data_IF_902616326191
#
_entry.id   IF_902616326191
#
_cell.length_a   1.000
_cell.length_b   1.000
_cell.length_c   1.000
_cell.angle_alpha   90.00
_cell.angle_beta   90.00
_cell.angle_gamma   90.00
#
_symmetry.space_group_name_H-M   'P 1'
#
loop_
_entity.id
_entity.type
_entity.pdbx_description
1 polymer ?
2 non-polymer ?
3 non-polymer ?
4 non-polymer ?
5 non-polymer ?
6 non-polymer ?
7 non-polymer ?
8 water ?
#
# COMPACT_ATOMS: atom_id res chain seq x y z
N UNK A 6 -11.05 -8.02 -21.96
CA UNK A 6 -11.73 -9.20 -21.44
C UNK A 6 -10.95 -9.84 -20.27
N UNK A 7 -9.68 -9.46 -20.12
CA UNK A 7 -8.79 -9.96 -19.07
C UNK A 7 -9.22 -9.59 -17.67
N UNK A 8 -10.06 -8.51 -17.54
CA UNK A 8 -10.59 -8.01 -16.27
C UNK A 8 -11.41 -9.07 -15.56
N UNK A 9 -11.47 -8.96 -14.21
CA UNK A 9 -12.10 -9.89 -13.28
C UNK A 9 -11.24 -11.12 -13.09
N UNK A 10 -10.92 -11.86 -14.17
CA UNK A 10 -10.04 -13.04 -14.11
C UNK A 10 -8.66 -12.65 -13.55
N UNK A 11 -8.34 -11.35 -13.61
CA UNK A 11 -7.16 -10.71 -13.07
C UNK A 11 -7.39 -10.45 -11.58
N UNK A 12 -8.55 -9.85 -11.24
CA UNK A 12 -8.95 -9.49 -9.86
C UNK A 12 -9.24 -10.70 -8.95
N UNK A 13 -10.17 -11.60 -9.38
CA UNK A 13 -10.60 -12.81 -8.66
C UNK A 13 -9.48 -13.44 -7.83
N UNK A 14 -8.27 -13.78 -8.40
CA UNK A 14 -7.22 -14.41 -7.56
C UNK A 14 -6.94 -13.65 -6.26
N UNK A 15 -6.87 -12.31 -6.33
CA UNK A 15 -6.63 -11.44 -5.19
C UNK A 15 -7.72 -11.49 -4.07
N UNK A 16 -8.92 -12.03 -4.40
CA UNK A 16 -10.07 -12.12 -3.49
C UNK A 16 -10.12 -13.40 -2.67
N UNK A 17 -9.10 -14.27 -2.84
CA UNK A 17 -8.99 -15.58 -2.17
C UNK A 17 -9.13 -15.53 -0.64
N UNK A 18 -8.75 -14.38 -0.02
CA UNK A 18 -8.84 -14.14 1.43
C UNK A 18 -10.29 -13.89 1.92
N UNK A 19 -11.24 -13.70 0.98
CA UNK A 19 -12.65 -13.47 1.31
C UNK A 19 -13.51 -14.75 1.27
N UNK A 20 -14.57 -14.78 2.13
CA UNK A 20 -15.53 -15.88 2.20
C UNK A 20 -16.29 -15.96 0.86
N UNK A 21 -16.77 -17.15 0.43
CA UNK A 21 -17.46 -17.24 -0.87
C UNK A 21 -18.58 -16.23 -1.07
N UNK A 22 -19.38 -16.00 -0.03
CA UNK A 22 -20.51 -15.06 -0.01
C UNK A 22 -20.02 -13.62 -0.20
N UNK A 23 -18.79 -13.33 0.25
CA UNK A 23 -18.18 -12.02 0.12
C UNK A 23 -17.70 -11.84 -1.30
N UNK A 24 -17.00 -12.84 -1.88
CA UNK A 24 -16.54 -12.81 -3.27
C UNK A 24 -17.73 -12.60 -4.22
N UNK A 25 -18.87 -13.26 -3.91
CA UNK A 25 -20.16 -13.18 -4.60
C UNK A 25 -20.64 -11.72 -4.68
N UNK A 26 -20.50 -10.95 -3.57
CA UNK A 26 -20.87 -9.53 -3.53
C UNK A 26 -19.93 -8.73 -4.44
N UNK A 27 -18.63 -9.05 -4.41
CA UNK A 27 -17.61 -8.39 -5.25
C UNK A 27 -17.83 -8.68 -6.76
N UNK A 28 -18.31 -9.89 -7.15
CA UNK A 28 -18.61 -10.17 -8.56
C UNK A 28 -19.81 -9.35 -8.99
N UNK A 29 -20.87 -9.29 -8.13
CA UNK A 29 -22.10 -8.52 -8.36
C UNK A 29 -21.74 -7.04 -8.54
N UNK A 30 -20.83 -6.52 -7.68
CA UNK A 30 -20.33 -5.14 -7.69
C UNK A 30 -19.58 -4.86 -8.97
N UNK A 31 -18.66 -5.75 -9.38
CA UNK A 31 -17.91 -5.60 -10.63
C UNK A 31 -18.86 -5.55 -11.82
N UNK A 32 -19.77 -6.52 -11.90
CA UNK A 32 -20.71 -6.58 -13.01
C UNK A 32 -21.56 -5.32 -13.13
N UNK A 33 -22.06 -4.81 -12.00
CA UNK A 33 -22.84 -3.59 -11.91
C UNK A 33 -22.02 -2.42 -12.47
N UNK A 34 -20.75 -2.28 -12.03
CA UNK A 34 -19.81 -1.26 -12.47
C UNK A 34 -19.60 -1.38 -13.98
N UNK A 35 -19.28 -2.61 -14.46
CA UNK A 35 -19.08 -2.98 -15.87
C UNK A 35 -20.21 -2.39 -16.72
N UNK A 36 -21.47 -2.49 -16.22
CA UNK A 36 -22.67 -1.95 -16.86
C UNK A 36 -22.70 -0.45 -16.81
N UNK A 37 -22.53 0.15 -15.60
CA UNK A 37 -22.58 1.60 -15.39
C UNK A 37 -21.58 2.33 -16.26
N UNK A 38 -20.35 1.79 -16.36
CA UNK A 38 -19.27 2.38 -17.16
C UNK A 38 -19.23 1.84 -18.60
N UNK A 39 -20.30 1.16 -19.06
CA UNK A 39 -20.37 0.63 -20.42
C UNK A 39 -20.27 1.78 -21.42
N UNK A 40 -19.38 1.60 -22.38
CA UNK A 40 -19.14 2.58 -23.44
C UNK A 40 -18.26 3.76 -23.04
N UNK A 41 -18.06 3.96 -21.73
CA UNK A 41 -17.22 5.05 -21.22
C UNK A 41 -15.77 4.67 -21.43
N UNK A 42 -14.94 5.68 -21.60
CA UNK A 42 -13.53 5.47 -21.85
C UNK A 42 -12.68 6.31 -20.93
N UNK A 43 -11.42 5.93 -20.79
CA UNK A 43 -10.47 6.70 -20.00
C UNK A 43 -9.71 7.59 -21.00
N UNK A 44 -9.02 8.64 -20.50
CA UNK A 44 -8.19 9.55 -21.30
C UNK A 44 -6.93 8.79 -21.77
N UNK A 45 -6.97 7.43 -21.64
CA UNK A 45 -5.92 6.49 -22.04
C UNK A 45 -6.39 5.69 -23.25
N UNK A 46 -7.71 5.72 -23.51
CA UNK A 46 -8.34 4.99 -24.61
C UNK A 46 -8.92 3.66 -24.17
N UNK A 47 -8.56 3.25 -22.95
CA UNK A 47 -9.03 2.01 -22.32
C UNK A 47 -10.48 2.18 -21.87
N UNK A 48 -11.29 1.10 -21.78
CA UNK A 48 -12.66 1.25 -21.25
C UNK A 48 -12.59 1.68 -19.78
N UNK A 49 -13.53 2.53 -19.33
CA UNK A 49 -13.50 3.07 -17.97
C UNK A 49 -13.38 2.00 -16.88
N UNK A 50 -14.10 0.85 -17.03
CA UNK A 50 -14.14 -0.27 -16.08
C UNK A 50 -12.74 -0.69 -15.59
N UNK A 51 -11.67 -0.48 -16.41
CA UNK A 51 -10.28 -0.78 -16.05
C UNK A 51 -9.82 -0.06 -14.75
N UNK A 52 -10.23 1.22 -14.57
CA UNK A 52 -9.92 2.02 -13.39
C UNK A 52 -10.59 1.47 -12.10
N UNK A 53 -11.93 1.32 -11.95
CA UNK A 53 -12.46 0.80 -10.68
C UNK A 53 -11.98 -0.60 -10.37
N UNK A 54 -11.66 -1.39 -11.43
CA UNK A 54 -11.11 -2.74 -11.27
C UNK A 54 -9.71 -2.64 -10.64
N UNK A 55 -8.87 -1.72 -11.16
CA UNK A 55 -7.52 -1.46 -10.66
C UNK A 55 -7.53 -1.00 -9.20
N UNK A 56 -8.48 -0.11 -8.84
CA UNK A 56 -8.69 0.40 -7.48
C UNK A 56 -9.10 -0.75 -6.56
N UNK A 57 -10.07 -1.60 -7.01
CA UNK A 57 -10.54 -2.80 -6.29
C UNK A 57 -9.37 -3.77 -6.08
N UNK A 58 -8.53 -3.95 -7.13
CA UNK A 58 -7.34 -4.78 -7.14
C UNK A 58 -6.36 -4.30 -6.05
N UNK A 59 -6.10 -2.97 -5.98
CA UNK A 59 -5.22 -2.35 -4.96
C UNK A 59 -5.71 -2.72 -3.55
N UNK A 60 -7.01 -2.47 -3.26
CA UNK A 60 -7.66 -2.74 -1.98
C UNK A 60 -7.56 -4.22 -1.58
N UNK A 61 -7.68 -5.15 -2.56
CA UNK A 61 -7.57 -6.59 -2.31
C UNK A 61 -6.12 -6.99 -1.95
N UNK A 62 -5.16 -6.24 -2.52
CA UNK A 62 -3.74 -6.41 -2.23
C UNK A 62 -3.49 -5.98 -0.79
N UNK A 63 -4.16 -4.88 -0.39
CA UNK A 63 -4.16 -4.32 0.96
C UNK A 63 -5.04 -5.17 1.90
N UNK A 64 -5.67 -6.25 1.37
CA UNK A 64 -6.56 -7.18 2.09
C UNK A 64 -7.62 -6.46 2.90
N UNK A 65 -8.50 -5.73 2.20
CA UNK A 65 -9.55 -4.92 2.79
C UNK A 65 -10.88 -5.62 2.95
N UNK A 66 -11.73 -5.04 3.81
CA UNK A 66 -13.12 -5.41 4.06
C UNK A 66 -13.80 -5.65 2.68
N UNK A 67 -14.66 -6.69 2.56
CA UNK A 67 -15.35 -7.00 1.30
C UNK A 67 -16.13 -5.77 0.78
N UNK A 68 -16.88 -5.10 1.68
CA UNK A 68 -17.64 -3.89 1.38
C UNK A 68 -16.75 -2.78 0.80
N UNK A 69 -15.49 -2.76 1.19
CA UNK A 69 -14.48 -1.80 0.76
C UNK A 69 -14.04 -2.08 -0.67
N UNK A 70 -13.73 -3.36 -1.01
CA UNK A 70 -13.28 -3.66 -2.36
C UNK A 70 -14.49 -3.52 -3.32
N UNK A 71 -15.71 -3.90 -2.86
CA UNK A 71 -16.95 -3.73 -3.67
C UNK A 71 -17.13 -2.23 -3.97
N UNK A 72 -16.93 -1.36 -2.94
CA UNK A 72 -16.98 0.11 -3.02
C UNK A 72 -15.90 0.64 -3.97
N UNK A 73 -14.77 -0.08 -4.06
CA UNK A 73 -13.68 0.22 -4.98
C UNK A 73 -14.15 0.07 -6.42
N UNK A 74 -14.94 -0.96 -6.69
CA UNK A 74 -15.51 -1.16 -8.01
C UNK A 74 -16.62 -0.14 -8.31
N UNK A 75 -17.24 0.46 -7.27
CA UNK A 75 -18.40 1.32 -7.44
C UNK A 75 -18.19 2.79 -7.10
N UNK A 76 -16.94 3.18 -6.76
CA UNK A 76 -16.59 4.54 -6.33
C UNK A 76 -16.83 5.65 -7.36
N UNK A 77 -17.08 5.31 -8.64
CA UNK A 77 -17.29 6.34 -9.68
C UNK A 77 -18.66 6.24 -10.41
N UNK A 78 -19.47 5.23 -10.05
CA UNK A 78 -20.79 4.95 -10.63
C UNK A 78 -21.83 6.05 -10.35
N UNK A 79 -21.63 6.84 -9.30
CA UNK A 79 -22.56 7.91 -8.94
C UNK A 79 -22.43 9.18 -9.86
N UNK A 80 -21.56 9.13 -10.89
CA UNK A 80 -21.34 10.24 -11.81
C UNK A 80 -21.30 9.83 -13.27
N UNK A 81 -22.24 10.36 -14.07
CA UNK A 81 -22.40 10.14 -15.52
C UNK A 81 -22.80 8.70 -15.89
N UNK A 82 -23.32 7.93 -14.91
CA UNK A 82 -23.71 6.54 -15.10
C UNK A 82 -25.22 6.29 -14.95
N UNK A 83 -25.93 7.32 -14.46
CA UNK A 83 -27.37 7.25 -14.19
C UNK A 83 -27.65 6.40 -12.96
N UNK A 84 -26.71 6.39 -12.00
CA UNK A 84 -26.83 5.65 -10.75
C UNK A 84 -27.04 6.65 -9.61
N UNK A 85 -28.09 6.41 -8.81
CA UNK A 85 -28.47 7.20 -7.65
C UNK A 85 -27.94 6.48 -6.42
N UNK A 86 -27.54 7.20 -5.34
CA UNK A 86 -27.01 6.50 -4.14
C UNK A 86 -27.99 5.51 -3.54
N UNK A 87 -29.30 5.71 -3.77
CA UNK A 87 -30.40 4.85 -3.34
C UNK A 87 -30.30 3.43 -3.91
N UNK A 88 -29.79 3.29 -5.16
CA UNK A 88 -29.57 2.04 -5.89
C UNK A 88 -28.45 1.24 -5.25
N UNK A 89 -27.40 1.92 -4.80
CA UNK A 89 -26.23 1.28 -4.18
C UNK A 89 -26.56 0.76 -2.79
N UNK A 90 -27.42 1.47 -2.02
CA UNK A 90 -27.84 1.02 -0.69
C UNK A 90 -28.83 -0.13 -0.86
N UNK A 91 -29.73 -0.01 -1.86
CA UNK A 91 -30.73 -1.02 -2.19
C UNK A 91 -30.07 -2.34 -2.52
N UNK A 92 -28.98 -2.31 -3.32
CA UNK A 92 -28.33 -3.53 -3.80
C UNK A 92 -27.10 -3.99 -3.02
N UNK A 93 -26.22 -3.05 -2.61
CA UNK A 93 -24.97 -3.43 -1.92
C UNK A 93 -24.90 -2.99 -0.43
N UNK A 94 -26.02 -2.51 0.11
CA UNK A 94 -26.11 -2.10 1.51
C UNK A 94 -25.67 -0.67 1.81
N UNK A 95 -25.93 -0.20 3.07
CA UNK A 95 -25.57 1.18 3.41
C UNK A 95 -24.08 1.46 3.59
N UNK A 96 -23.26 0.45 3.93
CA UNK A 96 -21.81 0.64 4.10
C UNK A 96 -21.13 0.94 2.74
N UNK A 97 -21.42 0.13 1.69
CA UNK A 97 -20.88 0.35 0.34
C UNK A 97 -21.29 1.74 -0.17
N UNK A 98 -22.59 2.11 0.04
CA UNK A 98 -23.15 3.42 -0.31
C UNK A 98 -22.44 4.56 0.44
N UNK A 99 -22.32 4.42 1.76
CA UNK A 99 -21.66 5.39 2.64
C UNK A 99 -20.26 5.74 2.09
N UNK A 100 -19.42 4.70 1.87
CA UNK A 100 -18.05 4.77 1.36
C UNK A 100 -17.99 5.41 -0.04
N UNK A 101 -18.81 4.94 -1.02
CA UNK A 101 -18.76 5.49 -2.40
C UNK A 101 -19.15 6.97 -2.42
N UNK A 102 -20.22 7.36 -1.66
CA UNK A 102 -20.67 8.74 -1.54
C UNK A 102 -19.57 9.54 -0.87
N UNK A 103 -19.00 9.00 0.20
CA UNK A 103 -17.89 9.61 0.93
C UNK A 103 -16.70 9.95 0.06
N UNK A 104 -16.22 8.99 -0.74
CA UNK A 104 -15.08 9.18 -1.66
C UNK A 104 -15.44 10.18 -2.77
N UNK A 105 -16.70 10.14 -3.24
CA UNK A 105 -17.12 11.06 -4.29
C UNK A 105 -17.24 12.50 -3.79
N UNK A 106 -17.93 12.68 -2.64
CA UNK A 106 -18.22 13.96 -2.02
C UNK A 106 -16.97 14.77 -1.67
N UNK A 107 -15.93 14.10 -1.13
CA UNK A 107 -14.65 14.70 -0.71
C UNK A 107 -13.84 15.32 -1.88
N UNK A 108 -13.77 14.65 -3.04
CA UNK A 108 -13.03 15.08 -4.23
C UNK A 108 -13.45 16.50 -4.65
N UNK A 109 -14.76 16.76 -4.60
CA UNK A 109 -15.43 18.02 -4.91
C UNK A 109 -15.16 19.04 -3.79
N UNK A 110 -15.24 18.59 -2.54
CA UNK A 110 -15.03 19.36 -1.31
C UNK A 110 -13.62 19.94 -1.24
N UNK A 111 -12.63 19.17 -1.75
CA UNK A 111 -11.24 19.62 -1.82
C UNK A 111 -11.06 20.64 -2.92
N UNK A 112 -11.88 20.53 -4.01
CA UNK A 112 -11.90 21.48 -5.14
C UNK A 112 -12.40 22.87 -4.67
N UNK A 113 -13.43 22.89 -3.80
CA UNK A 113 -13.96 24.12 -3.21
C UNK A 113 -12.96 24.80 -2.27
N UNK A 114 -12.39 24.02 -1.31
CA UNK A 114 -11.48 24.42 -0.23
C UNK A 114 -10.33 25.40 -0.63
N UNK A 115 -10.21 26.52 0.13
CA UNK A 115 -9.23 27.59 -0.14
C UNK A 115 -8.16 27.77 0.96
N UNK A 116 -7.03 27.06 0.80
CA UNK A 116 -5.89 27.15 1.71
C UNK A 116 -4.58 27.31 0.91
N UNK A 117 -4.68 27.35 -0.45
CA UNK A 117 -3.57 27.49 -1.41
C UNK A 117 -2.64 28.67 -1.15
N UNK A 118 -1.44 28.35 -0.64
CA UNK A 118 -0.41 29.33 -0.33
C UNK A 118 -0.23 29.62 1.16
N UNK A 119 -1.34 29.56 1.93
CA UNK A 119 -1.35 29.81 3.38
C UNK A 119 -0.45 28.80 4.13
N UNK A 120 0.37 29.28 5.10
CA UNK A 120 1.29 28.42 5.89
C UNK A 120 0.51 27.30 6.62
N UNK A 121 1.06 26.06 6.60
CA UNK A 121 0.45 24.84 7.19
C UNK A 121 -0.93 24.49 6.56
N UNK A 122 -1.10 24.85 5.28
CA UNK A 122 -2.31 24.66 4.46
C UNK A 122 -2.83 23.22 4.41
N UNK A 123 -1.91 22.29 4.14
CA UNK A 123 -2.17 20.87 4.00
C UNK A 123 -2.76 20.29 5.27
N UNK A 124 -2.17 20.65 6.43
CA UNK A 124 -2.55 20.21 7.78
C UNK A 124 -4.03 20.46 8.05
N UNK A 125 -4.52 21.69 7.78
CA UNK A 125 -5.91 22.09 7.98
C UNK A 125 -6.87 21.41 6.99
N UNK A 126 -6.36 21.02 5.81
CA UNK A 126 -7.14 20.33 4.77
C UNK A 126 -7.19 18.85 5.05
N UNK A 127 -6.10 18.31 5.59
CA UNK A 127 -5.99 16.91 5.94
C UNK A 127 -6.97 16.63 7.08
N UNK A 128 -6.99 17.54 8.09
CA UNK A 128 -7.91 17.49 9.23
C UNK A 128 -9.36 17.62 8.83
N UNK A 129 -9.62 18.26 7.67
CA UNK A 129 -10.95 18.45 7.13
C UNK A 129 -11.49 17.09 6.71
N UNK A 130 -10.66 16.26 6.04
CA UNK A 130 -11.05 14.92 5.61
C UNK A 130 -11.17 14.04 6.83
N UNK A 131 -10.22 14.16 7.75
CA UNK A 131 -10.21 13.42 9.02
C UNK A 131 -11.53 13.64 9.79
N UNK A 132 -11.90 14.92 9.97
CA UNK A 132 -13.10 15.35 10.68
C UNK A 132 -14.39 14.91 10.04
N UNK A 133 -14.45 14.81 8.70
CA UNK A 133 -15.70 14.43 8.02
C UNK A 133 -15.86 12.91 7.76
N UNK A 134 -14.76 12.23 7.47
CA UNK A 134 -14.81 10.79 7.23
C UNK A 134 -14.49 10.07 8.54
N UNK A 135 -15.56 9.69 9.28
CA UNK A 135 -15.41 8.92 10.53
C UNK A 135 -15.07 7.47 10.18
N UNK A 136 -15.59 7.02 9.01
CA UNK A 136 -15.26 5.72 8.49
C UNK A 136 -14.04 5.92 7.60
N UNK A 137 -12.86 5.52 8.09
CA UNK A 137 -11.58 5.64 7.38
C UNK A 137 -11.60 5.00 5.99
N UNK A 138 -12.41 3.94 5.80
CA UNK A 138 -12.52 3.23 4.52
C UNK A 138 -12.71 4.18 3.36
N UNK A 139 -13.47 5.28 3.59
CA UNK A 139 -13.69 6.36 2.63
C UNK A 139 -12.31 6.87 2.16
N UNK A 140 -11.43 7.20 3.14
CA UNK A 140 -10.08 7.69 2.88
C UNK A 140 -9.24 6.61 2.17
N UNK A 141 -9.30 5.34 2.64
CA UNK A 141 -8.53 4.23 2.05
C UNK A 141 -8.81 4.10 0.54
N UNK A 142 -10.12 4.12 0.18
CA UNK A 142 -10.61 4.03 -1.20
C UNK A 142 -10.14 5.25 -1.98
N UNK A 143 -10.18 6.44 -1.36
CA UNK A 143 -9.69 7.66 -2.00
C UNK A 143 -8.18 7.54 -2.28
N UNK A 144 -7.43 6.90 -1.36
CA UNK A 144 -6.00 6.69 -1.53
C UNK A 144 -5.73 5.70 -2.67
N UNK A 145 -6.47 4.57 -2.70
CA UNK A 145 -6.40 3.54 -3.75
C UNK A 145 -6.77 4.14 -5.14
N UNK A 146 -7.66 5.13 -5.13
CA UNK A 146 -8.11 5.83 -6.32
C UNK A 146 -6.95 6.69 -6.82
N UNK A 147 -6.41 7.57 -5.94
CA UNK A 147 -5.29 8.45 -6.27
C UNK A 147 -4.04 7.66 -6.66
N UNK A 148 -3.84 6.47 -6.06
CA UNK A 148 -2.69 5.63 -6.40
C UNK A 148 -2.76 5.24 -7.89
N UNK A 149 -3.84 4.52 -8.30
CA UNK A 149 -4.07 4.11 -9.69
C UNK A 149 -4.07 5.28 -10.66
N UNK A 150 -4.61 6.42 -10.22
CA UNK A 150 -4.65 7.67 -10.99
C UNK A 150 -3.21 8.11 -11.35
N UNK A 151 -2.31 8.08 -10.36
CA UNK A 151 -0.90 8.45 -10.51
C UNK A 151 -0.13 7.44 -11.36
N UNK A 152 -0.54 6.15 -11.28
CA UNK A 152 0.07 5.07 -12.05
C UNK A 152 -0.14 5.25 -13.55
N UNK A 153 -1.26 5.89 -13.90
CA UNK A 153 -1.71 6.20 -15.27
C UNK A 153 -1.64 7.71 -15.57
N UNK A 154 -0.73 8.44 -14.92
CA UNK A 154 -0.63 9.89 -15.09
C UNK A 154 0.03 10.34 -16.42
N UNK A 155 0.61 9.39 -17.19
CA UNK A 155 1.25 9.66 -18.50
C UNK A 155 0.26 10.13 -19.56
N UNK A 156 -1.03 9.77 -19.41
CA UNK A 156 -2.14 10.12 -20.31
C UNK A 156 -2.80 11.47 -19.94
N UNK A 157 -2.10 12.28 -19.12
CA UNK A 157 -2.55 13.57 -18.64
C UNK A 157 -1.59 14.71 -19.02
N UNK A 158 -2.10 15.97 -19.17
CA UNK A 158 -1.20 17.09 -19.50
C UNK A 158 -0.17 17.39 -18.41
N UNK A 159 0.99 18.00 -18.73
CA UNK A 159 2.00 18.27 -17.67
C UNK A 159 1.56 19.25 -16.57
N UNK A 160 0.46 19.99 -16.82
CA UNK A 160 -0.17 20.91 -15.86
C UNK A 160 -0.87 20.03 -14.81
N UNK A 161 -1.66 19.05 -15.26
CA UNK A 161 -2.37 18.12 -14.38
C UNK A 161 -1.38 17.20 -13.65
N UNK A 162 -0.32 16.74 -14.35
CA UNK A 162 0.73 15.87 -13.82
C UNK A 162 1.39 16.50 -12.60
N UNK A 163 1.65 17.83 -12.65
CA UNK A 163 2.27 18.60 -11.58
C UNK A 163 1.26 18.97 -10.48
N UNK A 164 0.01 19.28 -10.87
CA UNK A 164 -1.06 19.62 -9.93
C UNK A 164 -1.37 18.42 -9.03
N UNK A 165 -1.58 17.22 -9.62
CA UNK A 165 -1.90 15.97 -8.94
C UNK A 165 -0.79 15.54 -7.99
N UNK A 166 0.47 15.55 -8.47
CA UNK A 166 1.66 15.19 -7.71
C UNK A 166 1.79 15.99 -6.42
N UNK A 167 1.72 17.33 -6.52
CA UNK A 167 1.81 18.24 -5.37
C UNK A 167 0.70 17.94 -4.35
N UNK A 168 -0.56 17.83 -4.84
CA UNK A 168 -1.72 17.52 -4.00
C UNK A 168 -1.52 16.22 -3.22
N UNK A 169 -1.01 15.18 -3.89
CA UNK A 169 -0.74 13.88 -3.27
C UNK A 169 0.30 14.04 -2.20
N UNK A 170 1.35 14.85 -2.47
CA UNK A 170 2.42 15.08 -1.51
C UNK A 170 1.98 15.91 -0.30
N UNK A 171 1.07 16.86 -0.50
CA UNK A 171 0.54 17.68 0.59
C UNK A 171 -0.57 16.98 1.39
N UNK A 172 -1.52 16.29 0.70
CA UNK A 172 -2.72 15.69 1.27
C UNK A 172 -2.67 14.16 1.49
N UNK A 173 -2.74 13.37 0.40
CA UNK A 173 -2.93 11.93 0.43
C UNK A 173 -1.75 11.10 0.97
N UNK A 174 -0.49 11.40 0.60
CA UNK A 174 0.65 10.64 1.14
C UNK A 174 0.73 10.83 2.69
N UNK A 175 0.60 12.09 3.26
CA UNK A 175 0.57 12.21 4.73
C UNK A 175 -0.63 11.50 5.38
N UNK A 176 -1.79 11.46 4.69
CA UNK A 176 -2.99 10.78 5.18
C UNK A 176 -2.77 9.27 5.21
N UNK A 177 -2.05 8.73 4.19
CA UNK A 177 -1.65 7.32 4.10
C UNK A 177 -0.75 6.99 5.31
N UNK A 178 0.11 7.95 5.72
CA UNK A 178 0.99 7.81 6.87
C UNK A 178 0.21 7.78 8.16
N UNK A 179 -0.73 8.75 8.37
CA UNK A 179 -1.59 8.83 9.57
C UNK A 179 -2.36 7.53 9.78
N UNK A 180 -2.82 6.91 8.69
CA UNK A 180 -3.57 5.67 8.71
C UNK A 180 -2.68 4.40 8.82
N UNK A 181 -1.38 4.60 8.86
CA UNK A 181 -0.39 3.53 8.98
C UNK A 181 -0.30 2.63 7.77
N UNK A 182 -0.48 3.22 6.58
CA UNK A 182 -0.49 2.53 5.28
C UNK A 182 0.80 2.82 4.50
N UNK A 183 1.92 2.37 5.04
CA UNK A 183 3.24 2.63 4.47
C UNK A 183 3.52 2.18 3.06
N UNK A 184 2.95 1.04 2.65
CA UNK A 184 3.14 0.53 1.30
C UNK A 184 2.61 1.55 0.32
N UNK A 185 1.41 2.10 0.64
CA UNK A 185 0.73 3.15 -0.12
C UNK A 185 1.51 4.45 -0.04
N UNK A 186 1.80 4.93 1.19
CA UNK A 186 2.58 6.15 1.45
C UNK A 186 3.85 6.19 0.59
N UNK A 187 4.62 5.09 0.54
CA UNK A 187 5.84 4.97 -0.26
C UNK A 187 5.55 5.20 -1.76
N UNK A 188 4.69 4.35 -2.36
CA UNK A 188 4.27 4.37 -3.76
C UNK A 188 3.81 5.74 -4.19
N UNK A 189 2.91 6.37 -3.39
CA UNK A 189 2.38 7.71 -3.62
C UNK A 189 3.51 8.74 -3.70
N UNK A 190 4.51 8.69 -2.76
CA UNK A 190 5.66 9.60 -2.69
C UNK A 190 6.51 9.49 -3.94
N UNK A 191 7.05 8.28 -4.22
CA UNK A 191 7.93 7.97 -5.37
C UNK A 191 7.29 8.28 -6.73
N UNK A 192 5.95 8.12 -6.84
CA UNK A 192 5.22 8.42 -8.07
C UNK A 192 5.01 9.90 -8.21
N UNK A 193 4.76 10.61 -7.09
CA UNK A 193 4.55 12.05 -7.07
C UNK A 193 5.83 12.75 -7.44
N UNK A 194 6.96 12.24 -6.90
CA UNK A 194 8.31 12.75 -7.14
C UNK A 194 8.63 12.65 -8.64
N UNK A 195 8.25 11.52 -9.28
CA UNK A 195 8.47 11.26 -10.70
C UNK A 195 7.92 12.38 -11.55
N UNK A 196 6.63 12.69 -11.38
CA UNK A 196 5.90 13.69 -12.16
C UNK A 196 6.12 15.13 -11.71
N UNK A 197 6.41 15.38 -10.41
CA UNK A 197 6.65 16.74 -9.88
C UNK A 197 8.07 17.28 -10.16
N UNK A 198 9.11 16.44 -9.95
CA UNK A 198 10.50 16.82 -10.20
C UNK A 198 11.11 15.79 -11.18
N UNK A 199 10.75 15.86 -12.49
CA UNK A 199 11.24 14.85 -13.44
C UNK A 199 12.75 14.82 -13.63
N UNK A 200 13.38 15.99 -13.85
CA UNK A 200 14.82 16.10 -14.07
C UNK A 200 15.58 15.52 -12.88
N UNK A 201 15.14 15.87 -11.65
CA UNK A 201 15.74 15.39 -10.39
C UNK A 201 15.47 13.89 -10.17
N UNK A 202 14.30 13.40 -10.63
CA UNK A 202 13.91 11.99 -10.50
C UNK A 202 14.73 11.12 -11.44
N UNK A 203 14.77 11.47 -12.74
CA UNK A 203 15.51 10.76 -13.79
C UNK A 203 17.00 10.66 -13.50
N UNK A 204 17.58 11.69 -12.82
CA UNK A 204 18.98 11.76 -12.42
C UNK A 204 19.23 10.74 -11.30
N UNK A 205 18.42 10.79 -10.23
CA UNK A 205 18.53 9.89 -9.09
C UNK A 205 18.28 8.43 -9.50
N UNK A 206 17.23 8.17 -10.30
CA UNK A 206 16.84 6.83 -10.77
C UNK A 206 17.95 6.15 -11.57
N UNK A 207 18.61 6.90 -12.49
CA UNK A 207 19.70 6.39 -13.30
C UNK A 207 20.95 6.14 -12.47
N UNK A 208 21.14 6.90 -11.38
CA UNK A 208 22.29 6.73 -10.50
C UNK A 208 22.18 5.44 -9.68
N UNK A 209 20.94 5.02 -9.35
CA UNK A 209 20.65 3.78 -8.59
C UNK A 209 20.70 2.60 -9.55
N UNK A 210 20.07 2.73 -10.75
CA UNK A 210 20.04 1.71 -11.80
C UNK A 210 21.44 1.41 -12.39
N UNK A 211 22.48 2.05 -11.81
CA UNK A 211 23.89 1.89 -12.18
C UNK A 211 24.54 0.83 -11.30
N UNK A 212 24.07 0.72 -10.04
CA UNK A 212 24.55 -0.24 -9.03
C UNK A 212 23.47 -1.29 -8.68
N UNK A 213 22.22 -1.09 -9.16
CA UNK A 213 21.05 -1.94 -8.92
C UNK A 213 21.26 -3.43 -9.25
N UNK A 214 22.01 -3.73 -10.33
CA UNK A 214 22.33 -5.09 -10.77
C UNK A 214 23.10 -5.86 -9.68
N UNK A 215 24.13 -5.22 -9.11
CA UNK A 215 24.97 -5.78 -8.04
C UNK A 215 24.27 -5.85 -6.67
N UNK A 216 23.39 -4.88 -6.39
CA UNK A 216 22.65 -4.77 -5.12
C UNK A 216 21.63 -5.89 -4.96
N UNK A 217 20.77 -6.10 -5.97
CA UNK A 217 19.74 -7.14 -5.90
C UNK A 217 20.31 -8.55 -6.06
N UNK A 218 21.58 -8.67 -6.51
CA UNK A 218 22.32 -9.93 -6.66
C UNK A 218 22.57 -10.43 -5.23
N UNK A 219 23.05 -9.50 -4.39
CA UNK A 219 23.39 -9.58 -2.97
C UNK A 219 22.11 -9.81 -2.16
N UNK A 220 21.05 -9.01 -2.43
CA UNK A 220 19.75 -9.08 -1.77
C UNK A 220 19.08 -10.44 -2.04
N UNK A 221 19.25 -11.01 -3.24
CA UNK A 221 18.68 -12.31 -3.59
C UNK A 221 19.39 -13.46 -2.89
N UNK A 222 20.68 -13.29 -2.54
CA UNK A 222 21.42 -14.32 -1.81
C UNK A 222 20.74 -14.45 -0.44
N UNK A 223 20.50 -13.30 0.22
CA UNK A 223 19.85 -13.19 1.52
C UNK A 223 18.42 -13.74 1.50
N UNK A 224 17.62 -13.36 0.46
CA UNK A 224 16.23 -13.81 0.26
C UNK A 224 16.15 -15.33 0.17
N UNK A 225 16.91 -15.94 -0.77
CA UNK A 225 16.95 -17.38 -1.03
C UNK A 225 17.31 -18.11 0.24
N UNK A 226 18.36 -17.63 0.94
CA UNK A 226 18.90 -18.19 2.17
C UNK A 226 17.92 -18.17 3.33
N UNK A 227 17.24 -17.03 3.56
CA UNK A 227 16.24 -16.86 4.61
C UNK A 227 14.97 -17.67 4.29
N UNK A 228 14.61 -17.77 2.98
CA UNK A 228 13.45 -18.52 2.49
C UNK A 228 13.57 -20.01 2.84
N UNK A 229 14.68 -20.64 2.40
CA UNK A 229 14.98 -22.06 2.63
C UNK A 229 14.98 -22.42 4.12
N UNK A 230 15.51 -21.51 4.97
CA UNK A 230 15.60 -21.65 6.43
C UNK A 230 14.20 -21.76 7.05
N UNK A 231 13.28 -20.86 6.63
CA UNK A 231 11.90 -20.83 7.14
C UNK A 231 11.12 -22.05 6.69
N UNK A 232 11.20 -22.38 5.38
CA UNK A 232 10.52 -23.53 4.76
C UNK A 232 10.92 -24.88 5.39
N UNK A 233 12.18 -24.99 5.87
CA UNK A 233 12.71 -26.18 6.52
C UNK A 233 12.26 -26.30 7.99
N UNK A 234 11.75 -25.20 8.60
CA UNK A 234 11.29 -25.22 9.99
C UNK A 234 9.87 -25.77 10.12
N UNK A 235 9.77 -27.06 10.48
CA UNK A 235 8.56 -27.85 10.67
C UNK A 235 7.50 -27.19 11.56
N UNK A 236 7.88 -26.73 12.77
CA UNK A 236 6.97 -26.13 13.75
C UNK A 236 6.39 -24.78 13.31
N UNK A 237 7.20 -23.92 12.64
CA UNK A 237 6.72 -22.62 12.14
C UNK A 237 5.68 -22.86 11.05
N UNK A 238 6.01 -23.77 10.11
CA UNK A 238 5.19 -24.16 8.97
C UNK A 238 3.85 -24.73 9.37
N UNK A 239 3.77 -25.44 10.52
CA UNK A 239 2.53 -26.03 11.03
C UNK A 239 1.51 -24.95 11.37
N UNK A 240 1.97 -23.82 11.93
CA UNK A 240 1.13 -22.68 12.33
C UNK A 240 0.97 -21.68 11.17
N UNK A 241 1.59 -21.98 10.00
CA UNK A 241 1.62 -21.11 8.82
C UNK A 241 0.93 -21.66 7.57
N UNK A 242 0.27 -20.77 6.84
CA UNK A 242 -0.47 -21.02 5.60
C UNK A 242 0.38 -20.65 4.35
N UNK A 243 1.34 -19.75 4.55
CA UNK A 243 2.26 -19.25 3.52
C UNK A 243 3.11 -18.11 4.02
N UNK A 244 4.14 -17.73 3.24
CA UNK A 244 5.07 -16.64 3.57
C UNK A 244 5.75 -16.02 2.35
N UNK A 245 6.13 -14.74 2.46
CA UNK A 245 6.87 -14.05 1.41
C UNK A 245 8.12 -13.38 1.99
N UNK A 246 9.28 -13.59 1.35
CA UNK A 246 10.58 -13.01 1.72
C UNK A 246 10.99 -12.13 0.54
N UNK A 247 11.04 -10.80 0.75
CA UNK A 247 11.32 -9.82 -0.31
C UNK A 247 12.18 -8.65 0.13
N UNK A 248 12.91 -8.05 -0.79
CA UNK A 248 13.70 -6.87 -0.52
C UNK A 248 12.82 -5.64 -0.34
N UNK A 249 13.28 -4.66 0.44
CA UNK A 249 12.54 -3.41 0.66
C UNK A 249 12.95 -2.45 -0.47
N UNK A 250 11.96 -1.95 -1.26
CA UNK A 250 12.31 -1.02 -2.36
C UNK A 250 12.75 0.34 -1.83
N UNK A 251 13.81 0.90 -2.44
CA UNK A 251 14.37 2.21 -2.09
C UNK A 251 13.30 3.29 -2.22
N UNK A 252 13.10 4.08 -1.14
CA UNK A 252 12.14 5.19 -1.10
C UNK A 252 12.86 6.40 -1.69
N UNK A 253 12.83 6.50 -3.03
CA UNK A 253 13.50 7.56 -3.81
C UNK A 253 13.14 8.98 -3.37
N UNK A 254 11.87 9.24 -3.01
CA UNK A 254 11.49 10.57 -2.51
C UNK A 254 12.14 10.85 -1.14
N UNK A 255 12.15 9.85 -0.23
CA UNK A 255 12.77 9.96 1.10
C UNK A 255 14.29 10.08 0.98
N UNK A 256 14.91 9.37 0.01
CA UNK A 256 16.34 9.42 -0.30
C UNK A 256 16.68 10.87 -0.68
N UNK A 257 16.01 11.40 -1.73
CA UNK A 257 16.21 12.75 -2.25
C UNK A 257 15.84 13.87 -1.28
N UNK A 258 14.78 13.69 -0.46
CA UNK A 258 14.36 14.69 0.52
C UNK A 258 15.50 15.03 1.51
N UNK A 259 16.21 13.98 2.01
CA UNK A 259 17.35 14.02 2.92
C UNK A 259 18.56 14.67 2.22
N UNK A 260 18.85 14.18 1.02
CA UNK A 260 19.92 14.60 0.11
C UNK A 260 19.94 16.11 -0.15
N UNK A 261 18.78 16.78 0.00
CA UNK A 261 18.66 18.23 -0.21
C UNK A 261 18.77 18.97 1.13
N UNK A 262 17.98 18.52 2.14
CA UNK A 262 17.89 19.08 3.48
C UNK A 262 19.21 19.03 4.26
N UNK A 263 19.93 17.89 4.24
CA UNK A 263 21.20 17.77 4.95
C UNK A 263 22.41 17.66 4.00
N UNK A 264 22.24 18.16 2.77
CA UNK A 264 23.26 18.11 1.74
C UNK A 264 23.58 16.68 1.33
N UNK A 265 24.82 16.43 0.86
CA UNK A 265 25.32 15.11 0.45
C UNK A 265 24.77 14.63 -0.91
N UNK A 266 25.35 13.51 -1.42
CA UNK A 266 25.02 12.84 -2.68
C UNK A 266 24.48 11.43 -2.40
N UNK A 267 23.95 10.72 -3.43
CA UNK A 267 23.43 9.36 -3.28
C UNK A 267 24.51 8.41 -2.77
N UNK A 268 25.76 8.61 -3.25
CA UNK A 268 26.93 7.83 -2.83
C UNK A 268 27.31 8.13 -1.38
N UNK A 269 27.05 9.39 -0.92
CA UNK A 269 27.34 9.85 0.43
C UNK A 269 26.36 9.28 1.45
N UNK A 270 25.09 8.99 1.04
CA UNK A 270 24.06 8.41 1.92
C UNK A 270 24.19 6.88 1.92
N UNK A 271 24.20 6.28 3.13
CA UNK A 271 24.38 4.84 3.29
C UNK A 271 23.14 4.04 2.94
N UNK A 272 23.33 3.13 1.98
CA UNK A 272 22.33 2.21 1.45
C UNK A 272 22.25 1.00 2.37
N UNK A 273 21.43 1.10 3.44
CA UNK A 273 21.24 -0.01 4.38
C UNK A 273 20.29 -1.01 3.72
N UNK A 274 20.77 -2.24 3.50
CA UNK A 274 20.01 -3.32 2.86
C UNK A 274 18.94 -3.81 3.79
N UNK A 275 17.75 -4.03 3.28
CA UNK A 275 16.63 -4.49 4.08
C UNK A 275 15.91 -5.60 3.38
N UNK A 276 15.36 -6.50 4.18
CA UNK A 276 14.59 -7.64 3.71
C UNK A 276 13.35 -7.73 4.60
N UNK A 277 12.20 -8.01 3.98
CA UNK A 277 10.91 -8.13 4.65
C UNK A 277 10.42 -9.58 4.64
N UNK A 278 9.71 -9.98 5.70
CA UNK A 278 9.14 -11.30 5.84
C UNK A 278 7.66 -11.09 6.17
N UNK A 279 6.79 -11.44 5.21
CA UNK A 279 5.34 -11.34 5.37
C UNK A 279 4.87 -12.76 5.65
N UNK A 280 4.19 -12.95 6.77
CA UNK A 280 3.72 -14.26 7.18
C UNK A 280 2.20 -14.36 7.11
N UNK A 281 1.73 -15.44 6.49
CA UNK A 281 0.30 -15.73 6.33
C UNK A 281 -0.04 -16.84 7.31
N UNK A 282 -0.53 -16.52 8.53
CA UNK A 282 -0.85 -17.58 9.50
C UNK A 282 -2.00 -18.49 9.05
N UNK A 283 -1.92 -19.79 9.40
CA UNK A 283 -2.94 -20.80 9.11
C UNK A 283 -4.22 -20.41 9.89
N UNK A 284 -5.46 -20.57 9.32
CA UNK A 284 -6.66 -20.18 10.09
C UNK A 284 -6.87 -20.98 11.38
N UNK A 285 -6.82 -20.26 12.51
CA UNK A 285 -6.95 -20.78 13.87
C UNK A 285 -8.43 -20.91 14.32
N UNK A 286 -8.78 -21.95 15.12
CA UNK A 286 -10.19 -22.13 15.51
C UNK A 286 -10.90 -20.91 16.12
N UNK A 287 -10.25 -20.10 16.95
CA UNK A 287 -10.90 -18.92 17.54
C UNK A 287 -10.18 -17.61 17.22
N UNK A 288 -10.86 -16.46 17.52
CA UNK A 288 -10.35 -15.10 17.33
C UNK A 288 -9.17 -14.83 18.26
N UNK A 289 -9.16 -15.48 19.45
CA UNK A 289 -8.10 -15.40 20.46
C UNK A 289 -6.92 -16.26 19.98
N UNK A 290 -7.23 -17.49 19.53
CA UNK A 290 -6.30 -18.48 18.99
C UNK A 290 -5.50 -17.87 17.83
N UNK A 291 -6.19 -17.14 16.93
CA UNK A 291 -5.63 -16.47 15.76
C UNK A 291 -4.76 -15.29 16.18
N UNK A 292 -5.20 -14.52 17.19
CA UNK A 292 -4.55 -13.32 17.72
C UNK A 292 -3.21 -13.65 18.38
N UNK A 293 -3.18 -14.71 19.21
CA UNK A 293 -1.96 -15.17 19.88
C UNK A 293 -0.99 -15.71 18.84
N UNK A 294 -1.52 -16.47 17.84
CA UNK A 294 -0.74 -17.06 16.75
C UNK A 294 -0.03 -15.98 15.95
N UNK A 295 -0.72 -14.87 15.66
CA UNK A 295 -0.21 -13.72 14.90
C UNK A 295 1.13 -13.21 15.46
N UNK A 296 1.21 -13.09 16.79
CA UNK A 296 2.43 -12.66 17.49
C UNK A 296 3.44 -13.83 17.54
N UNK A 297 3.03 -14.98 18.11
CA UNK A 297 3.81 -16.20 18.26
C UNK A 297 4.71 -16.52 17.06
N UNK A 298 4.12 -16.49 15.87
CA UNK A 298 4.77 -16.84 14.61
C UNK A 298 5.86 -15.83 14.24
N UNK A 299 5.69 -14.54 14.60
CA UNK A 299 6.67 -13.49 14.30
C UNK A 299 7.94 -13.60 15.14
N UNK A 300 7.81 -13.90 16.44
CA UNK A 300 8.94 -14.07 17.34
C UNK A 300 9.69 -15.35 16.99
N UNK A 301 8.95 -16.38 16.50
CA UNK A 301 9.48 -17.67 16.05
C UNK A 301 10.52 -17.43 14.94
N UNK A 302 10.15 -16.54 13.98
CA UNK A 302 10.98 -16.11 12.85
C UNK A 302 12.20 -15.32 13.35
N UNK A 303 12.03 -14.32 14.25
CA UNK A 303 13.15 -13.54 14.83
C UNK A 303 14.29 -14.48 15.28
N UNK A 304 13.93 -15.54 16.00
CA UNK A 304 14.86 -16.55 16.50
C UNK A 304 15.63 -17.23 15.39
N UNK A 305 14.90 -17.65 14.35
CA UNK A 305 15.45 -18.30 13.17
C UNK A 305 16.41 -17.37 12.43
N UNK A 306 16.07 -16.07 12.34
CA UNK A 306 16.90 -15.06 11.68
C UNK A 306 18.25 -14.89 12.42
N UNK A 307 18.23 -14.90 13.77
CA UNK A 307 19.44 -14.82 14.60
C UNK A 307 20.25 -16.09 14.50
N UNK A 308 19.57 -17.25 14.42
CA UNK A 308 20.21 -18.56 14.25
C UNK A 308 20.97 -18.66 12.90
N UNK A 309 20.49 -17.91 11.89
CA UNK A 309 21.03 -17.85 10.54
C UNK A 309 22.14 -16.77 10.40
N UNK A 310 21.88 -15.55 10.93
CA UNK A 310 22.78 -14.39 10.86
C UNK A 310 22.97 -13.73 12.21
N UNK A 311 24.25 -13.44 12.56
CA UNK A 311 24.71 -12.82 13.82
C UNK A 311 24.05 -11.45 14.09
N UNK A 312 23.21 -11.34 15.16
CA UNK A 312 22.57 -10.04 15.44
C UNK A 312 23.50 -8.97 16.01
N UNK A 313 23.35 -7.73 15.52
CA UNK A 313 24.10 -6.54 15.93
C UNK A 313 23.46 -6.05 17.25
N UNK A 314 24.22 -5.96 18.37
CA UNK A 314 23.60 -5.60 19.64
C UNK A 314 22.74 -4.33 19.66
N UNK A 315 21.58 -4.45 20.28
CA UNK A 315 20.61 -3.39 20.50
C UNK A 315 19.68 -3.09 19.36
N UNK A 316 19.89 -3.78 18.22
CA UNK A 316 19.12 -3.54 17.00
C UNK A 316 17.80 -4.32 16.86
N UNK A 317 17.30 -4.89 17.96
CA UNK A 317 15.99 -5.56 17.96
C UNK A 317 14.96 -4.49 18.31
N UNK A 318 13.92 -4.34 17.48
CA UNK A 318 12.86 -3.36 17.63
C UNK A 318 11.49 -4.02 17.59
N UNK A 319 10.77 -3.97 18.73
CA UNK A 319 9.45 -4.58 18.88
C UNK A 319 8.31 -3.57 18.76
N UNK A 320 7.66 -3.57 17.58
CA UNK A 320 6.54 -2.69 17.27
C UNK A 320 5.25 -3.49 17.29
N UNK A 321 5.32 -4.78 17.61
CA UNK A 321 4.12 -5.60 17.77
C UNK A 321 3.65 -5.28 19.21
N UNK A 322 4.57 -5.38 20.17
CA UNK A 322 4.33 -5.09 21.59
C UNK A 322 4.10 -3.60 21.80
N UNK A 323 4.88 -2.74 21.11
CA UNK A 323 4.75 -1.29 21.26
C UNK A 323 4.56 -0.64 19.86
N UNK A 324 3.33 -0.72 19.30
CA UNK A 324 3.09 -0.10 17.98
C UNK A 324 3.41 1.40 17.93
N UNK A 325 3.84 1.86 16.73
CA UNK A 325 4.19 3.26 16.45
C UNK A 325 2.89 4.11 16.61
N UNK A 326 2.96 5.46 16.80
CA UNK A 326 1.71 6.23 17.01
C UNK A 326 0.63 6.00 15.96
N UNK A 327 1.03 5.71 14.70
CA UNK A 327 0.12 5.45 13.60
C UNK A 327 -0.28 3.97 13.48
N UNK A 328 -0.06 3.24 14.57
CA UNK A 328 -0.46 1.85 14.74
C UNK A 328 0.46 0.81 14.15
N UNK A 329 1.56 1.25 13.47
CA UNK A 329 2.57 0.39 12.83
C UNK A 329 3.08 -0.75 13.72
N UNK A 330 2.96 -1.99 13.20
CA UNK A 330 3.40 -3.23 13.84
C UNK A 330 4.30 -4.02 12.92
N UNK A 331 5.43 -4.46 13.49
CA UNK A 331 6.48 -5.24 12.84
C UNK A 331 7.57 -5.53 13.89
N UNK A 332 8.47 -6.50 13.57
CA UNK A 332 9.61 -6.90 14.36
C UNK A 332 10.83 -6.56 13.55
N UNK A 333 11.73 -5.72 14.09
CA UNK A 333 12.91 -5.33 13.35
C UNK A 333 14.14 -5.87 14.00
N UNK A 334 15.11 -6.29 13.19
CA UNK A 334 16.38 -6.79 13.70
C UNK A 334 17.48 -6.56 12.67
N UNK A 335 18.61 -5.98 13.12
CA UNK A 335 19.75 -5.74 12.27
C UNK A 335 20.79 -6.82 12.57
N UNK A 336 21.12 -7.59 11.54
CA UNK A 336 22.01 -8.75 11.60
C UNK A 336 23.23 -8.59 10.68
N UNK A 337 24.17 -9.51 10.78
CA UNK A 337 25.34 -9.47 9.91
C UNK A 337 25.18 -10.62 8.94
N UNK A 338 25.30 -10.32 7.67
CA UNK A 338 25.15 -11.38 6.67
C UNK A 338 25.92 -11.00 5.43
N UNK A 339 25.92 -11.89 4.45
CA UNK A 339 26.59 -11.70 3.15
C UNK A 339 28.05 -11.36 3.39
N UNK A 340 28.70 -12.17 4.23
CA UNK A 340 30.13 -12.03 4.55
C UNK A 340 30.43 -10.65 5.13
N UNK A 341 29.76 -10.31 6.24
CA UNK A 341 30.11 -9.12 7.00
C UNK A 341 29.32 -7.85 6.74
N UNK A 342 28.15 -7.97 6.16
CA UNK A 342 27.34 -6.80 5.85
C UNK A 342 26.13 -6.62 6.73
N UNK A 343 25.80 -5.37 7.14
CA UNK A 343 24.57 -5.16 7.92
C UNK A 343 23.33 -5.30 7.04
N UNK A 344 22.41 -6.14 7.50
CA UNK A 344 21.13 -6.40 6.84
C UNK A 344 20.03 -6.21 7.88
N UNK A 345 19.00 -5.44 7.52
CA UNK A 345 17.83 -5.21 8.38
C UNK A 345 16.76 -6.23 7.98
N UNK A 346 16.12 -6.85 8.97
CA UNK A 346 15.05 -7.81 8.71
C UNK A 346 13.79 -7.29 9.40
N UNK A 347 12.68 -7.23 8.64
CA UNK A 347 11.39 -6.79 9.13
C UNK A 347 10.45 -7.99 9.09
N UNK A 348 9.99 -8.43 10.26
CA UNK A 348 9.09 -9.57 10.40
C UNK A 348 7.72 -9.06 10.77
N UNK A 349 6.71 -9.41 9.94
CA UNK A 349 5.32 -9.03 10.15
C UNK A 349 4.39 -10.06 9.51
N UNK A 350 3.09 -10.04 9.88
CA UNK A 350 2.07 -10.90 9.28
C UNK A 350 1.48 -10.20 8.05
N UNK A 351 0.45 -10.82 7.43
CA UNK A 351 -0.24 -10.25 6.27
C UNK A 351 -1.12 -9.05 6.69
N UNK A 352 -1.75 -9.18 7.88
CA UNK A 352 -2.60 -8.17 8.50
C UNK A 352 -1.82 -6.89 8.81
N UNK A 353 -0.60 -7.06 9.31
CA UNK A 353 0.34 -5.99 9.68
C UNK A 353 0.87 -5.26 8.47
N UNK A 354 0.84 -5.92 7.29
CA UNK A 354 1.36 -5.38 6.05
C UNK A 354 0.42 -4.36 5.43
N UNK A 355 0.78 -3.07 5.51
CA UNK A 355 -0.05 -1.95 5.05
C UNK A 355 0.76 -0.88 4.31
X LIG B 1 -11.76 16.46 -13.00
X LIG B 1 -13.12 15.89 -12.93
X LIG B 1 -11.81 17.83 -13.86
X LIG B 1 -11.23 16.75 -11.50
X LIG B 1 -10.78 15.41 -13.72
X LIG B 1 -9.25 15.92 -13.59
X LIG B 1 -9.16 17.33 -13.06
X LIG B 1 -8.66 15.94 -15.08
X LIG B 1 -8.30 14.96 -12.68
X LIG B 1 -8.73 13.62 -12.28
X LIG B 1 -9.91 12.93 -13.00
X LIG B 1 -9.39 12.58 -14.33
X LIG B 1 -10.15 11.53 -12.31
X LIG B 1 -11.39 11.39 -11.56
X LIG B 1 -10.15 10.51 -13.45
X LIG B 1 -11.36 9.74 -13.46
X LIG B 1 -10.01 11.35 -14.73
X LIG B 1 -9.27 10.58 -15.73
X LIG B 1 -9.76 10.16 -16.93
X LIG B 1 -8.85 9.48 -17.57
X LIG B 1 -7.73 9.42 -16.84
X LIG B 1 -6.48 8.81 -17.04
X LIG B 1 -6.25 8.18 -18.05
X LIG B 1 -5.53 8.94 -16.08
X LIG B 1 -5.79 9.65 -14.94
X LIG B 1 -4.81 9.80 -13.99
X LIG B 1 -6.97 10.22 -14.74
X LIG B 1 -7.96 10.12 -15.65
X LIG B 1 -11.15 11.34 -9.94
X LIG B 1 -11.36 9.95 -9.47
X LIG B 1 -12.25 12.26 -9.18
X LIG B 1 -9.62 11.74 -9.55
X LIG B 1 -9.53 13.27 -8.99
X LIG B 1 -10.51 14.14 -9.68
X LIG B 1 -8.08 13.85 -9.29
X LIG B 1 -9.83 13.29 -7.41
X LIG C 1 -15.19 12.68 -17.34
X LIG C 1 -16.15 13.59 -17.85
X LIG C 1 -13.94 13.38 -16.89
X LIG C 1 -13.18 12.53 -16.01
X LIG C 1 -13.07 13.86 -18.03
X LIG C 1 -12.39 12.77 -18.65
X LIG D 1 4.81 3.48 7.38
X LIG D 1 3.75 2.53 7.54
X LIG D 1 5.04 4.20 8.68
X LIG D 1 4.09 3.72 9.63
X LIG D 1 6.43 3.99 9.22
X LIG D 1 6.56 4.55 10.53
X LIG E 1 -11.82 7.51 -9.68
X LIG F 1 -7.91 10.74 -7.41
X LIG G 1 8.70 -0.17 0.96
X LIG H 1 9.33 18.83 9.45
#
# INVERSE_FOLDING_TARGET
>A
SVGADLGLWNRLEPALAYLAPEERAKVREAYRFAEEAHRGQLRRSGEPYITHPVAVAEILAGLQMDADTVAAGLLHDTLEDCGVAPEELERRFGPTVRRIVEGETKVSKLYKLANLEGEERRAEDLRQMFIAMAEDVRIIIVKLADRLHNLRTLEHMPPEKQKRIAQETLEIYAPLAHRLGMGQLKWELEDLSFRYLHPEAFASLSARIQATQEARERLIQKAIHLLQETLARDELLQSQLQGFEVTGRPKHLYSIWKKMEREGKTLEQIYDLLAVRVILDPKPAPTRESQALREKQVCYHVLGLVHALWQPIPGRVKDYIAVPKPNGYQSLHTTVIALEGLPLEVQIRTREMHR
>B hetero
1 G4P PB O1B O2B O3B O3A PA O1A O2A O5' C5' C4' O4' C3' O3' C2' O2' C1' N9 C8 N7 C5 C6 O6 N1 C2 N2 N3 C4 PC O1C O2C O3C PD O1D O2D O3D
>C hetero
1 GOL C1 O1 C2 O2 C3 O3
>D hetero
1 GOL C1 O1 C2 O2 C3 O3
>E hetero
1 MN MN
>F hetero
1 MG MG
>G hetero
1 CL CL
>H hetero
1 NA NA
#
